data_IF_139244134391
#
_entry.id   IF_139244134391
#
_cell.length_a   1.000
_cell.length_b   1.000
_cell.length_c   1.000
_cell.angle_alpha   90.00
_cell.angle_beta   90.00
_cell.angle_gamma   90.00
#
_symmetry.space_group_name_H-M   'P 1'
#
loop_
_entity.id
_entity.type
_entity.pdbx_description
1 polymer ?
#
# COMPACT_ATOMS: atom_id res chain seq x y z
N UNK A 1 -6.90 19.19 45.97
CA UNK A 1 -8.37 19.25 45.46
C UNK A 1 -8.57 20.03 44.33
N UNK A 2 -8.40 19.03 43.19
CA UNK A 2 -8.67 19.93 41.90
C UNK A 2 -8.65 21.14 41.11
N UNK A 3 -7.83 21.15 40.24
CA UNK A 3 -7.86 21.21 38.83
C UNK A 3 -8.72 22.59 38.02
N UNK A 4 -7.64 22.79 37.08
CA UNK A 4 -8.15 23.73 36.13
C UNK A 4 -6.86 24.06 35.43
N UNK A 5 -6.65 22.89 34.30
CA UNK A 5 -6.56 23.15 32.71
C UNK A 5 -7.14 24.89 32.38
N UNK A 6 -5.73 25.23 31.97
CA UNK A 6 -5.76 26.13 31.08
C UNK A 6 -4.63 25.75 30.30
N UNK A 7 -4.81 25.23 29.20
CA UNK A 7 -4.48 25.13 27.57
C UNK A 7 -4.62 26.53 26.71
N UNK A 8 -3.49 26.80 26.68
CA UNK A 8 -3.11 28.46 25.87
C UNK A 8 -1.57 27.93 25.32
N UNK A 9 -2.36 27.75 23.44
CA UNK A 9 -1.63 28.13 22.60
C UNK A 9 -0.98 29.28 22.68
N UNK A 10 0.71 28.40 22.19
CA UNK A 10 1.95 29.02 21.77
C UNK A 10 1.46 29.10 20.23
N UNK A 11 1.26 30.24 19.59
CA UNK A 11 1.15 30.57 18.05
C UNK A 11 2.83 30.41 17.78
N UNK A 12 3.16 29.15 17.13
CA UNK A 12 4.76 29.48 16.76
C UNK A 12 4.31 29.79 14.81
N UNK A 13 4.47 31.25 14.57
CA UNK A 13 4.22 31.41 12.75
C UNK A 13 6.03 31.26 12.96
N UNK A 14 6.04 31.10 11.63
CA UNK A 14 7.55 30.97 11.18
C UNK A 14 9.08 30.06 11.62
N UNK A 15 9.07 28.91 10.70
CA UNK A 15 10.03 28.20 10.50
C UNK A 15 9.44 27.18 9.60
N UNK A 16 9.29 27.28 8.36
CA UNK A 16 9.41 25.71 7.12
C UNK A 16 10.25 25.49 7.04
N UNK A 17 11.57 24.75 8.34
CA UNK A 17 12.80 24.04 8.03
C UNK A 17 12.39 22.54 9.07
N UNK A 18 12.05 21.24 8.17
CA UNK A 18 12.09 20.33 8.49
C UNK A 18 10.70 19.30 8.97
N UNK A 19 10.51 19.37 8.47
CA UNK A 19 8.81 18.64 8.65
C UNK A 19 9.00 17.45 8.32
N UNK A 20 10.04 16.56 8.96
CA UNK A 20 9.91 15.01 9.31
C UNK A 20 9.16 14.63 9.85
N UNK A 21 8.11 13.68 9.77
CA UNK A 21 7.38 12.84 10.35
C UNK A 21 7.97 12.23 11.92
N UNK A 22 7.07 12.56 12.78
CA UNK A 22 7.29 11.78 14.06
C UNK A 22 7.51 10.39 14.04
N UNK A 23 8.55 9.55 14.12
CA UNK A 23 8.54 8.19 14.50
C UNK A 23 8.35 7.48 15.78
N UNK A 24 7.13 6.69 15.67
CA UNK A 24 6.25 6.13 17.01
C UNK A 24 6.77 4.56 17.28
N UNK A 25 7.73 4.50 17.73
CA UNK A 25 8.04 2.87 17.71
C UNK A 25 6.98 1.93 18.80
N UNK A 26 6.35 1.03 18.16
CA UNK A 26 5.14 -0.38 18.87
C UNK A 26 6.17 -0.65 19.35
N UNK A 27 5.64 -0.81 20.96
CA UNK A 27 6.22 -2.03 21.68
C UNK A 27 7.24 -2.03 22.77
N UNK A 28 7.22 -0.78 23.31
CA UNK A 28 7.81 -0.52 24.46
C UNK A 28 6.92 -0.62 25.85
N UNK A 29 5.65 -0.65 25.53
CA UNK A 29 5.08 -1.44 27.00
C UNK A 29 4.39 -2.53 26.76
N UNK A 30 3.99 -3.71 27.26
CA UNK A 30 3.50 -4.84 26.62
C UNK A 30 3.05 -5.62 28.06
N UNK A 31 1.64 -5.26 28.01
CA UNK A 31 0.66 -6.08 28.36
C UNK A 31 -0.56 -5.99 27.86
N UNK A 32 -0.85 -4.65 27.41
CA UNK A 32 -2.25 -4.32 27.15
C UNK A 32 -2.65 -3.83 26.11
N UNK A 33 -1.62 -3.56 24.96
CA UNK A 33 -1.75 -3.51 23.90
C UNK A 33 -1.29 -1.53 23.83
N UNK A 34 -0.57 -0.82 22.71
CA UNK A 34 -0.09 0.38 22.23
C UNK A 34 -1.23 1.01 22.61
N UNK A 35 -2.24 1.63 23.21
CA UNK A 35 -2.91 2.67 22.50
C UNK A 35 -2.69 3.87 21.83
N UNK A 36 -3.20 4.28 20.49
CA UNK A 36 -2.74 5.43 20.07
C UNK A 36 -3.95 6.09 19.92
N UNK A 37 -3.56 7.56 19.91
CA UNK A 37 -4.76 8.50 20.50
C UNK A 37 -4.89 9.21 19.14
N UNK A 38 -3.67 9.34 18.37
CA UNK A 38 -4.13 10.06 16.82
C UNK A 38 -3.35 9.57 15.82
N UNK A 39 -3.83 8.96 15.22
CA UNK A 39 -3.04 8.25 13.93
C UNK A 39 -1.50 9.34 12.70
N UNK A 40 -2.40 10.53 12.65
CA UNK A 40 -2.21 11.57 11.65
C UNK A 40 -0.89 11.76 11.99
N UNK A 41 0.12 12.21 10.80
CA UNK A 41 0.81 13.03 10.73
C UNK A 41 2.25 11.96 11.92
N UNK A 42 2.31 10.85 11.27
CA UNK A 42 3.53 10.10 12.64
C UNK A 42 3.60 8.70 11.45
N UNK A 43 5.15 8.26 11.68
CA UNK A 43 5.06 7.07 11.29
C UNK A 43 5.50 6.08 11.89
N UNK A 44 4.50 5.22 12.11
CA UNK A 44 4.41 3.78 13.29
C UNK A 44 4.98 3.06 12.80
N UNK A 45 6.45 2.28 13.73
CA UNK A 45 6.94 1.17 13.50
C UNK A 45 6.80 0.36 14.67
N UNK A 46 6.65 -0.75 13.89
CA UNK A 46 7.07 -2.20 14.59
C UNK A 46 8.50 -2.80 14.64
N UNK A 47 9.13 -2.27 15.11
CA UNK A 47 10.42 -2.58 14.93
C UNK A 47 11.11 -4.06 15.46
N UNK A 48 10.17 -4.85 16.10
CA UNK A 48 9.86 -6.27 16.94
C UNK A 48 10.27 -7.11 15.87
N UNK A 49 10.79 -8.44 16.39
CA UNK A 49 10.92 -9.75 15.69
C UNK A 49 9.39 -10.64 15.31
N UNK A 50 8.50 -9.93 15.84
CA UNK A 50 7.24 -10.70 16.83
C UNK A 50 6.06 -9.63 16.32
N UNK A 51 4.81 -9.74 15.97
CA UNK A 51 3.95 -9.30 16.35
C UNK A 51 3.23 -8.35 17.80
N UNK A 52 2.86 -6.89 17.06
CA UNK A 52 2.48 -6.50 18.48
C UNK A 52 1.28 -6.14 18.26
N UNK A 53 0.50 -5.61 19.44
CA UNK A 53 -1.23 -5.25 19.05
C UNK A 53 -0.98 -3.88 19.52
N UNK A 54 -1.71 -2.97 19.07
CA UNK A 54 -1.95 -1.85 19.01
C UNK A 54 -3.90 -1.68 19.24
N UNK A 55 -3.92 -0.58 19.85
CA UNK A 55 -5.30 -0.38 20.48
C UNK A 55 -5.56 1.24 19.57
N UNK A 56 -6.85 1.28 18.89
CA UNK A 56 -6.97 2.64 18.37
C UNK A 56 -9.01 2.63 18.12
N UNK A 57 -9.38 3.90 18.51
CA UNK A 57 -10.84 3.77 18.60
C UNK A 57 -11.48 2.47 19.30
N UNK A 58 -10.82 2.14 19.99
CA UNK A 58 -11.50 0.70 20.86
C UNK A 58 -11.55 -0.57 20.26
N UNK A 59 -10.80 -0.38 18.63
CA UNK A 59 -10.08 -1.99 17.67
C UNK A 59 -9.29 -2.03 18.39
N UNK A 60 -8.94 -3.39 17.88
CA UNK A 60 -7.41 -4.23 18.36
C UNK A 60 -6.78 -4.29 17.13
N UNK A 61 -5.85 -4.37 16.69
CA UNK A 61 -4.98 -4.04 15.11
C UNK A 61 -3.57 -5.20 15.82
N UNK A 62 -3.75 -5.82 14.83
CA UNK A 62 -2.15 -6.75 14.50
C UNK A 62 -1.34 -6.03 13.73
N UNK A 63 -0.13 -5.27 14.72
CA UNK A 63 0.94 -4.69 13.31
C UNK A 63 2.33 -6.02 13.21
N UNK A 64 2.68 -6.37 12.02
CA UNK A 64 2.99 -7.26 11.40
C UNK A 64 5.00 -7.04 11.88
N UNK A 65 5.97 -8.05 11.92
CA UNK A 65 6.97 -7.87 12.76
C UNK A 65 7.49 -6.83 11.75
N UNK A 66 8.87 -6.46 11.87
CA UNK A 66 9.51 -5.08 11.29
C UNK A 66 8.49 -3.86 10.08
N UNK A 67 7.22 -4.22 10.84
CA UNK A 67 6.49 -3.32 9.62
C UNK A 67 6.38 -1.85 9.91
N UNK A 68 6.04 -0.78 9.07
CA UNK A 68 6.10 0.87 9.15
C UNK A 68 4.99 1.32 8.70
N UNK A 69 4.25 1.74 9.12
CA UNK A 69 3.16 2.52 8.24
C UNK A 69 2.27 4.15 8.86
N UNK A 70 1.80 4.57 7.76
CA UNK A 70 1.64 5.92 7.45
C UNK A 70 0.29 6.08 7.44
N UNK A 71 -0.72 6.51 7.67
CA UNK A 71 -1.89 6.85 7.57
C UNK A 71 -1.97 8.42 7.38
N UNK A 72 -2.23 8.70 5.85
CA UNK A 72 -2.64 9.95 5.76
C UNK A 72 -3.08 9.79 4.35
N UNK A 73 -3.90 10.97 3.40
CA UNK A 73 -4.49 11.07 2.54
C UNK A 73 -3.08 11.44 1.32
N UNK A 74 -3.96 11.83 0.27
CA UNK A 74 -3.07 12.04 -1.15
C UNK A 74 -2.41 12.88 -1.29
N UNK A 75 -3.18 14.72 -0.54
CA UNK A 75 -2.59 15.74 0.20
C UNK A 75 -1.40 15.74 0.44
N UNK A 76 -0.67 14.69 1.37
CA UNK A 76 0.22 14.52 2.25
C UNK A 76 1.38 13.73 1.57
N UNK A 77 1.29 13.56 0.58
CA UNK A 77 2.12 12.75 -0.04
C UNK A 77 3.20 13.39 -0.44
N UNK A 78 3.50 13.98 0.27
CA UNK A 78 4.98 14.57 0.25
C UNK A 78 6.06 14.05 1.39
N UNK A 79 4.88 13.60 2.70
CA UNK A 79 5.69 12.74 3.74
C UNK A 79 7.04 11.59 3.55
N UNK A 80 6.08 11.15 2.19
CA UNK A 80 7.14 9.90 1.75
C UNK A 80 8.14 10.18 0.98
N UNK A 81 8.10 11.32 0.74
CA UNK A 81 9.23 11.75 -0.56
C UNK A 81 10.61 12.87 0.55
N UNK A 82 9.77 13.33 1.71
CA UNK A 82 10.88 14.32 2.76
C UNK A 82 11.80 13.10 3.71
N UNK A 83 11.63 11.56 3.21
CA UNK A 83 12.37 10.55 4.02
C UNK A 83 13.96 10.33 3.44
N UNK A 84 13.66 10.73 2.54
CA UNK A 84 15.36 10.69 1.42
C UNK A 84 15.74 9.21 1.45
N UNK A 85 14.63 8.14 1.99
CA UNK A 85 14.52 6.88 1.49
C UNK A 85 14.33 6.18 -0.17
N UNK A 86 15.02 5.52 -0.44
CA UNK A 86 14.62 5.13 -2.05
C UNK A 86 14.49 3.85 -1.86
N UNK A 87 13.27 2.95 -2.34
CA UNK A 87 12.61 1.45 -2.50
C UNK A 87 13.32 1.24 -3.67
N UNK A 88 13.37 -0.19 -3.39
CA UNK A 88 13.71 -1.61 -4.41
C UNK A 88 12.43 -1.87 -5.20
N UNK A 89 11.67 -1.73 -4.42
CA UNK A 89 9.96 -2.47 -4.37
C UNK A 89 8.92 -1.18 -3.97
N UNK A 90 8.19 -0.78 -5.09
CA UNK A 90 7.07 -0.27 -4.97
C UNK A 90 5.62 -0.64 -5.42
N UNK A 91 4.81 -0.71 -4.65
CA UNK A 91 3.40 -1.48 -4.98
C UNK A 91 2.28 -0.62 -4.97
N UNK A 92 1.50 -0.20 -5.76
CA UNK A 92 0.51 0.45 -5.90
C UNK A 92 -0.83 -0.26 -6.35
N UNK A 93 -1.91 0.10 -5.75
CA UNK A 93 -3.15 0.19 -5.68
C UNK A 93 -4.32 0.95 -5.66
N UNK A 94 -4.00 2.05 -6.71
CA UNK A 94 -4.43 3.17 -6.72
C UNK A 94 -6.13 3.04 -6.73
N UNK A 95 -7.04 3.99 -6.52
CA UNK A 95 -8.55 3.93 -6.25
C UNK A 95 -8.99 4.55 -7.60
N UNK A 96 -8.64 3.19 -8.63
CA UNK A 96 -9.27 3.71 -9.99
C UNK A 96 -10.83 4.21 -9.71
N UNK A 97 -11.42 5.15 -10.71
CA UNK A 97 -12.69 5.81 -11.17
C UNK A 97 -13.30 4.44 -11.11
N UNK A 98 -14.26 4.21 -10.49
CA UNK A 98 -15.69 3.50 -11.16
C UNK A 98 -16.70 3.68 -11.10
N UNK A 99 -17.65 3.32 -12.47
CA UNK A 99 -19.12 4.47 -11.75
C UNK A 99 -19.99 3.58 -10.73
N UNK A 100 -19.60 2.49 -10.15
CA UNK A 100 -20.15 1.86 -8.72
C UNK A 100 -19.45 2.67 -7.44
N UNK A 101 -18.41 3.01 -7.76
CA UNK A 101 -17.65 3.50 -6.45
C UNK A 101 -18.35 5.30 -6.33
N UNK A 102 -18.92 6.00 -7.26
CA UNK A 102 -19.51 7.69 -7.47
C UNK A 102 -20.08 7.15 -6.89
N UNK A 103 -21.64 5.95 -6.64
CA UNK A 103 -22.84 5.74 -5.89
C UNK A 103 -22.45 6.33 -4.50
N UNK A 104 -21.15 6.02 -3.89
CA UNK A 104 -21.01 6.51 -2.48
C UNK A 104 -20.21 7.79 -2.01
N UNK A 105 -21.11 8.50 -1.27
CA UNK A 105 -20.64 9.69 -1.36
C UNK A 105 -19.41 10.12 -0.63
N UNK A 106 -18.68 9.33 0.09
CA UNK A 106 -17.96 8.89 1.02
C UNK A 106 -15.96 8.63 0.22
N UNK A 107 -16.13 8.87 -0.63
CA UNK A 107 -14.36 8.41 -1.88
C UNK A 107 -14.68 9.80 -2.52
N UNK A 108 -13.74 10.54 -2.26
CA UNK A 108 -13.13 11.48 -3.38
C UNK A 108 -12.47 10.79 -4.35
N UNK A 109 -13.06 10.44 -5.44
CA UNK A 109 -12.23 9.97 -6.47
C UNK A 109 -10.95 10.82 -7.06
N UNK A 110 -9.83 10.02 -6.42
CA UNK A 110 -8.77 10.42 -7.35
C UNK A 110 -8.37 10.72 -8.70
N UNK A 111 -8.54 11.88 -8.96
CA UNK A 111 -8.32 11.94 -10.83
C UNK A 111 -7.03 11.39 -11.45
N UNK A 112 -7.19 10.75 -12.29
CA UNK A 112 -5.95 9.39 -13.02
C UNK A 112 -5.03 11.04 -12.75
N UNK A 113 -5.28 11.74 -13.10
CA UNK A 113 -3.67 12.82 -13.15
C UNK A 113 -3.05 13.25 -12.25
N UNK A 114 -4.13 12.85 -11.04
CA UNK A 114 -3.15 13.33 -10.16
C UNK A 114 -2.04 11.84 -9.31
N UNK A 115 -2.26 10.83 -9.98
CA UNK A 115 -1.54 9.69 -9.54
C UNK A 115 0.16 9.98 -10.51
N UNK A 116 -0.36 11.16 -11.45
CA UNK A 116 1.46 11.61 -11.38
C UNK A 116 2.12 12.12 -11.23
N UNK A 117 1.56 12.85 -9.84
CA UNK A 117 2.31 13.69 -9.00
C UNK A 117 2.68 12.72 -8.15
N UNK A 118 2.66 11.41 -7.80
CA UNK A 118 3.23 10.39 -6.92
C UNK A 118 4.58 10.55 -7.23
N UNK A 119 5.88 11.29 -6.53
CA UNK A 119 7.49 11.37 -7.18
C UNK A 119 7.89 9.97 -7.05
N UNK A 120 7.95 8.86 -7.84
CA UNK A 120 8.48 7.71 -8.10
C UNK A 120 9.70 7.60 -8.26
N UNK A 121 9.86 8.88 -9.21
CA UNK A 121 11.73 9.16 -9.91
C UNK A 121 12.43 8.81 -8.37
N UNK A 122 12.07 9.80 -7.77
CA UNK A 122 12.56 10.31 -6.04
C UNK A 122 12.41 9.10 -5.26
N UNK A 123 11.71 8.37 -4.93
CA UNK A 123 11.24 7.33 -4.10
C UNK A 123 12.16 5.44 -4.79
N UNK A 124 12.00 5.68 -5.75
CA UNK A 124 12.26 4.40 -6.75
C UNK A 124 14.48 3.96 -6.58
N UNK A 125 14.59 3.08 -6.24
CA UNK A 125 16.04 2.80 -6.12
C UNK A 125 16.78 2.68 -7.93
N UNK A 126 17.94 2.83 -8.07
CA UNK A 126 18.51 2.73 -9.24
C UNK A 126 18.11 1.45 -10.24
N UNK A 127 17.87 0.11 -9.12
CA UNK A 127 17.30 -0.95 -9.34
C UNK A 127 16.12 -0.94 -9.36
N UNK A 128 15.16 -0.16 -8.53
CA UNK A 128 13.99 -0.77 -8.44
C UNK A 128 12.84 -0.79 -9.10
N UNK A 129 11.92 -1.76 -9.02
CA UNK A 129 10.80 -1.98 -9.81
C UNK A 129 9.24 -1.22 -8.86
N UNK A 130 8.27 -0.69 -9.54
CA UNK A 130 7.12 -0.12 -9.72
C UNK A 130 6.17 -1.59 -10.43
N UNK A 131 5.29 -2.20 -9.15
CA UNK A 131 4.09 -2.63 -9.81
C UNK A 131 2.91 -1.98 -9.29
N UNK A 132 1.93 -1.72 -10.21
CA UNK A 132 0.55 -1.14 -9.97
C UNK A 132 -0.32 -2.01 -10.25
N UNK A 133 -1.49 -2.34 -9.71
CA UNK A 133 -2.67 -2.57 -9.99
C UNK A 133 -3.46 -2.20 -10.80
N UNK A 134 -4.09 -2.44 -11.58
CA UNK A 134 -4.60 -1.68 -12.96
C UNK A 134 -5.96 -2.49 -12.93
N UNK A 135 -7.38 -1.34 -13.15
CA UNK A 135 -8.61 -2.27 -13.40
C UNK A 135 -8.60 -2.78 -15.39
N UNK A 136 -9.58 -3.76 -15.69
CA UNK A 136 -9.36 -4.34 -16.53
C UNK A 136 -9.71 -3.38 -18.51
N UNK A 137 -9.84 -2.33 -17.78
CA UNK A 137 -10.41 -0.92 -18.78
C UNK A 137 -9.34 -0.82 -19.69
N UNK A 138 -9.32 -0.95 -20.90
CA UNK A 138 -8.40 -0.85 -21.78
C UNK A 138 -7.73 0.35 -21.86
N UNK A 139 -8.33 1.98 -21.39
CA UNK A 139 -8.18 3.13 -21.73
C UNK A 139 -6.81 3.58 -20.23
N UNK A 140 -7.26 2.52 -18.94
CA UNK A 140 -6.34 2.88 -17.88
C UNK A 140 -5.00 1.91 -18.10
N UNK A 141 -4.98 0.92 -18.89
CA UNK A 141 -3.97 -0.10 -18.95
C UNK A 141 -2.82 0.71 -19.67
N UNK A 142 -3.50 1.69 -21.01
CA UNK A 142 -3.28 2.72 -21.81
C UNK A 142 -1.93 3.78 -21.15
N UNK A 143 -3.24 4.25 -20.59
CA UNK A 143 -2.72 5.50 -19.61
C UNK A 143 -1.48 4.99 -19.08
N UNK A 144 -1.47 4.13 -17.90
CA UNK A 144 -0.39 3.48 -17.12
C UNK A 144 0.79 3.30 -18.07
N UNK A 145 0.83 2.76 -18.83
CA UNK A 145 1.92 2.42 -20.10
C UNK A 145 2.68 3.42 -20.71
N UNK A 146 1.71 4.28 -21.48
CA UNK A 146 1.83 5.48 -22.16
C UNK A 146 2.28 6.63 -21.58
N UNK A 147 1.75 6.85 -20.30
CA UNK A 147 1.88 8.22 -19.64
C UNK A 147 2.19 8.35 -18.85
N UNK A 148 2.25 7.21 -17.66
CA UNK A 148 2.29 6.82 -15.81
C UNK A 148 3.59 6.73 -15.85
N UNK A 149 4.09 5.57 -16.80
CA UNK A 149 5.28 5.03 -16.41
C UNK A 149 6.33 6.05 -17.08
N UNK A 150 5.51 6.77 -18.23
CA UNK A 150 6.92 7.52 -18.58
C UNK A 150 7.10 9.25 -17.82
N UNK A 151 6.40 9.51 -16.89
CA UNK A 151 6.04 10.38 -16.13
C UNK A 151 7.07 9.84 -14.66
N UNK A 152 6.87 8.64 -14.70
CA UNK A 152 7.63 8.07 -13.23
C UNK A 152 9.11 7.55 -13.81
N UNK A 153 9.71 7.84 -15.07
CA UNK A 153 11.12 7.26 -15.66
C UNK A 153 10.98 5.83 -15.45
N UNK A 154 10.11 5.03 -15.36
CA UNK A 154 10.12 4.14 -15.74
C UNK A 154 9.64 3.18 -17.18
N UNK A 155 10.63 2.46 -17.72
CA UNK A 155 10.18 1.49 -18.87
C UNK A 155 8.87 0.50 -18.37
N UNK A 156 8.04 -0.13 -18.92
CA UNK A 156 7.20 -1.12 -19.00
C UNK A 156 7.89 -2.29 -18.93
N UNK A 157 8.19 -3.43 -18.24
CA UNK A 157 8.82 -4.65 -18.17
C UNK A 157 7.43 -5.95 -18.28
N UNK A 158 6.66 -5.81 -17.73
CA UNK A 158 5.81 -6.92 -17.33
C UNK A 158 4.31 -6.35 -17.10
N UNK A 159 3.38 -7.22 -17.94
CA UNK A 159 1.82 -7.28 -17.97
C UNK A 159 1.89 -8.90 -17.46
N UNK A 160 1.41 -8.66 -16.14
CA UNK A 160 0.80 -9.55 -14.95
C UNK A 160 -0.44 -9.74 -15.13
N UNK A 161 -0.91 -10.91 -14.75
CA UNK A 161 -2.41 -11.06 -14.15
C UNK A 161 -2.76 -11.77 -13.13
N UNK A 162 -3.61 -11.28 -12.13
CA UNK A 162 -4.17 -12.17 -10.91
C UNK A 162 -5.27 -13.07 -11.52
N UNK A 163 -5.37 -13.93 -11.85
CA UNK A 163 -6.30 -14.59 -11.68
C UNK A 163 -7.41 -15.04 -10.56
N UNK A 164 -8.67 -15.15 -10.51
CA UNK A 164 -9.31 -15.60 -9.16
C UNK A 164 -9.95 -16.83 -9.29
N UNK A 165 -9.85 -17.90 -8.71
CA UNK A 165 -9.92 -19.11 -8.67
C UNK A 165 -11.20 -19.53 -7.31
N UNK A 166 -12.26 -20.54 -7.55
CA UNK A 166 -12.50 -21.11 -6.34
C UNK A 166 -12.05 -22.04 -5.70
N UNK A 167 -12.51 -22.44 -4.54
CA UNK A 167 -11.28 -23.66 -3.89
C UNK A 167 -11.42 -24.69 -4.90
N UNK A 168 -12.26 -25.08 -5.88
CA UNK A 168 -12.36 -26.26 -6.50
C UNK A 168 -11.42 -26.00 -8.26
N UNK A 169 -11.04 -24.69 -8.19
CA UNK A 169 -9.99 -24.38 -9.19
C UNK A 169 -10.68 -23.62 -10.62
N UNK A 170 -12.22 -23.32 -10.16
CA UNK A 170 -12.78 -23.10 -11.21
C UNK A 170 -12.63 -21.42 -11.29
N UNK A 171 -13.06 -20.73 -12.14
CA UNK A 171 -13.10 -19.41 -12.30
C UNK A 171 -14.53 -18.80 -11.68
N UNK A 172 -14.12 -17.63 -10.93
CA UNK A 172 -15.06 -17.07 -9.89
C UNK A 172 -16.03 -16.33 -10.89
N UNK A 173 -15.68 -16.04 -12.21
CA UNK A 173 -16.87 -15.11 -13.10
C UNK A 173 -16.28 -16.12 -14.31
N UNK A 174 -17.37 -16.19 -15.82
CA UNK A 174 -16.41 -16.45 -16.82
C UNK A 174 -15.89 -15.48 -17.63
N UNK A 175 -14.67 -16.00 -18.12
CA UNK A 175 -14.38 -15.00 -19.00
C UNK A 175 -14.55 -13.78 -20.06
N UNK A 176 -15.72 -14.63 -20.65
CA UNK A 176 -16.53 -14.02 -21.42
C UNK A 176 -17.96 -12.85 -20.79
N UNK A 177 -17.71 -12.61 -19.70
CA UNK A 177 -18.48 -11.70 -19.01
C UNK A 177 -18.22 -10.47 -19.16
N UNK A 178 -18.86 -8.99 -19.64
CA UNK A 178 -18.29 -8.04 -20.37
C UNK A 178 -17.98 -6.93 -18.91
N UNK A 179 -18.56 -7.17 -17.71
CA UNK A 179 -19.14 -6.52 -16.71
C UNK A 179 -17.70 -7.36 -15.07
N UNK A 180 -17.78 -8.05 -15.22
CA UNK A 180 -16.56 -8.68 -14.53
C UNK A 180 -16.19 -9.33 -14.94
N UNK A 181 -14.25 -9.33 -15.02
CA UNK A 181 -13.41 -10.45 -15.04
C UNK A 181 -13.14 -11.32 -13.93
N UNK A 182 -12.59 -12.37 -14.15
CA UNK A 182 -12.30 -13.10 -13.45
C UNK A 182 -10.87 -12.96 -12.93
N UNK A 183 -10.01 -11.77 -13.59
CA UNK A 183 -8.78 -11.55 -13.27
C UNK A 183 -8.55 -10.02 -13.07
N UNK A 184 -7.23 -9.87 -12.52
CA UNK A 184 -7.01 -8.38 -12.62
C UNK A 184 -5.37 -8.00 -13.21
N UNK A 185 -5.26 -7.05 -13.94
CA UNK A 185 -3.86 -6.82 -14.40
C UNK A 185 -2.69 -6.28 -13.22
N UNK A 186 -2.17 -6.50 -13.42
CA UNK A 186 -0.57 -5.72 -12.79
C UNK A 186 0.60 -5.64 -13.74
N UNK A 187 0.79 -4.57 -13.67
CA UNK A 187 1.73 -3.96 -14.71
C UNK A 187 3.25 -3.65 -13.80
N UNK A 188 4.11 -4.05 -14.69
CA UNK A 188 5.50 -4.06 -13.69
C UNK A 188 6.27 -2.60 -14.77
N UNK A 189 6.40 -1.92 -13.82
CA UNK A 189 8.06 -0.97 -14.63
C UNK A 189 9.30 -0.74 -13.68
N UNK A 190 10.19 -0.53 -14.74
CA UNK A 190 11.27 -0.73 -13.96
C UNK A 190 12.44 0.65 -14.75
N UNK A 191 13.09 1.33 -14.13
CA UNK A 191 13.74 2.68 -14.26
C UNK A 191 14.83 2.39 -15.31
N UNK A 192 14.59 2.89 -16.07
CA UNK A 192 15.42 3.25 -17.17
C UNK A 192 16.96 3.03 -16.95
N UNK A 193 17.99 2.36 -18.54
CA UNK A 193 19.20 2.57 -18.56
C UNK A 193 19.81 1.67 -17.15
N UNK A 194 18.59 0.72 -16.22
CA UNK A 194 19.27 0.10 -15.15
C UNK A 194 19.89 -1.42 -16.19
N UNK A 195 20.99 -1.55 -15.42
CA UNK A 195 22.04 -3.22 -16.02
C UNK A 195 21.17 -4.16 -15.16
N UNK A 196 20.52 -5.08 -15.80
CA UNK A 196 20.01 -6.31 -15.09
C UNK A 196 20.92 -6.55 -14.26
N UNK A 197 20.56 -7.32 -12.97
CA UNK A 197 21.11 -7.13 -11.74
C UNK A 197 20.91 -8.43 -10.89
N UNK A 198 19.69 -8.86 -11.09
CA UNK A 198 18.96 -9.67 -10.43
C UNK A 198 18.32 -10.49 -11.84
N UNK A 199 17.58 -11.64 -11.39
CA UNK A 199 16.56 -12.65 -12.04
C UNK A 199 15.66 -11.59 -13.40
N UNK A 200 15.68 -11.98 -14.85
CA UNK A 200 15.02 -11.33 -15.40
C UNK A 200 13.31 -11.63 -14.89
N UNK A 201 12.70 -10.66 -14.92
CA UNK A 201 11.36 -10.25 -15.26
C UNK A 201 10.27 -11.15 -16.17
N UNK A 202 9.58 -11.60 -16.18
CA UNK A 202 9.29 -12.56 -17.55
C UNK A 202 7.97 -11.20 -18.14
N UNK A 203 8.08 -11.12 -18.94
CA UNK A 203 7.02 -10.34 -19.75
C UNK A 203 5.24 -10.36 -19.09
N UNK A 204 5.43 -12.13 -18.95
CA UNK A 204 4.12 -12.34 -18.78
C UNK A 204 4.33 -13.54 -17.24
N UNK A 205 2.86 -13.07 -16.46
CA UNK A 205 2.66 -13.97 -15.69
C UNK A 205 1.61 -14.52 -14.76
N UNK A 206 0.89 -15.41 -14.61
CA UNK A 206 -0.66 -15.21 -14.10
C UNK A 206 -0.06 -15.72 -12.33
N UNK A 207 -0.69 -15.08 -11.51
CA UNK A 207 -0.49 -15.56 -10.48
C UNK A 207 -2.17 -15.99 -10.01
N UNK A 208 -2.41 -17.31 -9.73
CA UNK A 208 -3.69 -17.89 -9.35
C UNK A 208 -4.03 -17.85 -7.61
N UNK A 209 -4.88 -17.48 -7.28
CA UNK A 209 -5.36 -17.49 -6.18
C UNK A 209 -6.78 -17.88 -5.76
N UNK A 210 -7.51 -18.07 -4.73
CA UNK A 210 -8.79 -18.12 -4.34
C UNK A 210 -9.01 -16.66 -3.26
N UNK A 211 -9.92 -15.74 -3.90
CA UNK A 211 -9.75 -14.43 -3.68
C UNK A 211 -10.66 -14.63 -2.10
N UNK A 212 -10.33 -13.86 -1.21
CA UNK A 212 -10.75 -13.49 0.05
C UNK A 212 -12.33 -12.66 0.08
N UNK A 213 -13.35 -12.95 0.76
CA UNK A 213 -14.83 -12.56 0.73
C UNK A 213 -14.86 -11.34 1.06
N UNK A 214 -13.67 -10.54 1.26
CA UNK A 214 -13.93 -9.48 1.53
C UNK A 214 -13.38 -8.73 0.23
N UNK A 215 -14.11 -7.49 -0.29
CA UNK A 215 -13.66 -6.99 -1.49
C UNK A 215 -12.19 -6.29 -1.41
N UNK A 216 -11.91 -6.22 -2.82
CA UNK A 216 -10.62 -5.86 -3.03
C UNK A 216 -9.08 -5.98 -2.26
N UNK A 217 -9.07 -7.33 -1.45
CA UNK A 217 -7.96 -7.48 -1.06
C UNK A 217 -7.09 -8.42 -2.06
N UNK A 218 -6.09 -7.67 -2.59
CA UNK A 218 -5.38 -8.43 -3.23
C UNK A 218 -4.25 -9.69 -2.88
N UNK A 219 -3.68 -10.31 -3.57
CA UNK A 219 -2.70 -11.66 -3.11
C UNK A 219 -1.05 -10.45 -2.59
N UNK A 220 -1.17 -11.16 -1.73
CA UNK A 220 0.23 -10.82 -1.19
C UNK A 220 1.64 -10.35 -1.83
N UNK A 221 2.15 -9.44 -2.53
CA UNK A 221 2.99 -9.72 -3.82
C UNK A 221 4.44 -9.29 -2.93
N UNK A 222 4.85 -9.77 -1.82
CA UNK A 222 6.18 -10.11 -1.25
C UNK A 222 6.72 -11.38 -1.45
N UNK A 223 6.38 -12.23 -1.52
CA UNK A 223 7.07 -13.58 -1.55
C UNK A 223 6.95 -13.65 -3.91
N UNK A 224 6.27 -13.20 -4.30
CA UNK A 224 6.08 -13.23 -5.78
C UNK A 224 7.13 -12.17 -6.83
N UNK A 225 7.86 -11.72 -5.86
CA UNK A 225 8.31 -10.22 -6.38
C UNK A 225 9.60 -10.28 -5.51
N UNK A 226 10.06 -11.22 -5.01
CA UNK A 226 11.03 -11.25 -3.67
C UNK A 226 12.43 -11.60 -4.31
N UNK A 227 11.61 -12.69 -5.24
CA UNK A 227 13.21 -13.13 -6.30
C UNK A 227 13.85 -11.88 -7.54
N UNK A 228 13.23 -10.79 -7.77
CA UNK A 228 13.65 -10.06 -8.36
C UNK A 228 14.20 -8.43 -7.94
N UNK A 229 14.21 -8.71 -6.36
CA UNK A 229 14.49 -7.32 -5.31
C UNK A 229 15.90 -7.93 -4.91
N UNK A 230 16.64 -6.94 -4.33
CA UNK A 230 17.89 -7.86 -3.41
C UNK A 230 17.16 -8.56 -2.21
N UNK A 231 17.29 -9.46 -1.31
CA UNK A 231 17.08 -10.16 -0.22
C UNK A 231 16.65 -9.08 0.97
N UNK A 232 17.20 -7.84 1.02
CA UNK A 232 16.64 -6.78 2.06
C UNK A 232 16.14 -5.74 1.08
N UNK A 233 15.32 -6.11 0.61
CA UNK A 233 14.74 -5.28 -0.30
C UNK A 233 13.83 -3.93 0.56
N UNK A 234 14.22 -2.53 0.26
CA UNK A 234 13.18 -1.73 1.25
C UNK A 234 11.91 -1.51 0.41
N UNK A 235 10.53 -1.65 1.14
CA UNK A 235 9.54 -1.95 0.33
C UNK A 235 8.50 -0.90 0.64
N UNK A 236 7.59 -0.45 -0.26
CA UNK A 236 6.48 0.48 0.11
C UNK A 236 5.35 0.19 -0.62
N UNK A 237 4.11 -0.17 -0.46
CA UNK A 237 3.06 -0.43 -0.47
C UNK A 237 1.99 1.21 -0.52
N UNK A 238 1.71 1.82 -1.77
CA UNK A 238 0.72 3.10 -1.51
C UNK A 238 -0.81 2.31 -2.16
N UNK A 239 -1.30 3.14 -1.33
CA UNK A 239 -2.74 3.15 -1.08
C UNK A 239 -3.08 1.61 -0.34
N UNK A 240 -2.17 1.39 0.62
CA UNK A 240 -2.03 0.15 1.08
C UNK A 240 -3.16 -0.14 2.15
N UNK A 241 -3.76 -0.92 2.39
CA UNK A 241 -4.94 -1.59 3.43
C UNK A 241 -4.00 -2.57 4.14
N UNK A 242 -3.50 -3.48 3.93
CA UNK A 242 -2.61 -4.57 4.74
C UNK A 242 -1.83 -3.85 4.78
N UNK A 243 -0.72 -4.14 6.01
CA UNK A 243 0.38 -4.59 6.52
C UNK A 243 0.91 -5.63 6.16
N UNK A 244 2.36 -5.48 5.56
CA UNK A 244 3.53 -6.65 5.30
C UNK A 244 4.76 -6.56 6.27
N UNK A 245 5.35 -8.10 6.94
CA UNK A 245 6.17 -7.71 7.89
C UNK A 245 7.47 -6.78 6.52
N UNK A 246 8.36 -6.37 7.32
CA UNK A 246 9.68 -5.41 6.46
C UNK A 246 9.35 -4.56 6.18
N UNK A 247 7.79 -4.35 5.51
CA UNK A 247 7.15 -2.95 4.36
C UNK A 247 6.72 -1.65 5.08
N UNK A 248 7.02 -0.95 4.71
CA UNK A 248 6.66 0.57 4.67
C UNK A 248 5.37 0.55 3.93
N UNK A 249 4.20 0.81 4.27
CA UNK A 249 2.78 0.77 4.06
C UNK A 249 1.50 2.31 4.22
N UNK A 250 1.16 2.79 2.91
CA UNK A 250 0.72 4.15 3.18
C UNK A 250 -0.52 4.35 2.48
N UNK A 251 -1.22 4.87 3.05
CA UNK A 251 -2.90 5.26 2.68
C UNK A 251 -3.86 5.52 3.90
N UNK A 252 -5.06 5.95 3.28
CA UNK A 252 -5.77 6.16 4.51
C UNK A 252 -6.82 5.03 5.55
N UNK A 253 -6.46 4.16 4.60
CA UNK A 253 -7.11 2.36 5.05
C UNK A 253 -6.21 1.66 5.57
N UNK A 254 -4.95 1.66 5.75
CA UNK A 254 -3.60 1.15 5.98
C UNK A 254 -3.93 -0.07 7.25
N UNK A 255 -4.34 0.32 8.17
CA UNK A 255 -4.83 -0.63 9.22
C UNK A 255 -5.96 -1.60 8.75
N UNK A 256 -6.96 -1.49 7.97
CA UNK A 256 -8.04 -2.14 7.39
C UNK A 256 -8.22 -3.62 7.91
N UNK A 257 -6.89 -4.14 6.86
CA UNK A 257 -6.93 -5.27 7.20
C UNK A 257 -6.23 -6.50 8.33
N UNK A 258 -5.40 -5.10 9.52
CA UNK A 258 -5.17 -5.54 10.27
C UNK A 258 -6.02 -5.47 11.78
N UNK A 259 -6.88 -5.38 11.29
CA UNK A 259 -7.86 -5.47 12.61
C UNK A 259 -8.15 -6.91 13.39
N UNK A 260 -7.79 -7.44 14.46
CA UNK A 260 -8.16 -8.52 15.01
C UNK A 260 -9.06 -9.23 14.68
N UNK A 261 -10.10 -8.83 14.71
CA UNK A 261 -11.55 -9.46 13.98
C UNK A 261 -11.39 -10.62 12.40
N UNK A 262 -10.34 -10.14 12.04
CA UNK A 262 -10.08 -10.95 10.72
C UNK A 262 -8.81 -12.09 10.91
N UNK A 263 -8.68 -12.14 11.76
CA UNK A 263 -7.46 -13.35 12.46
C UNK A 263 -8.04 -14.41 13.47
N UNK A 264 -9.17 -13.73 14.12
CA UNK A 264 -10.06 -14.65 14.75
C UNK A 264 -10.96 -15.74 14.31
N UNK A 265 -10.61 -16.89 14.00
CA UNK A 265 -12.06 -18.03 13.64
C UNK A 265 -13.24 -17.20 14.52
N UNK A 266 -14.47 -17.05 14.09
CA UNK A 266 -15.68 -16.83 14.59
C UNK A 266 -15.41 -18.59 15.35
N UNK A 267 -15.55 -18.48 16.34
CA UNK A 267 -15.80 -19.81 17.14
C UNK A 267 -17.75 -19.32 17.18
N UNK A 268 -18.08 -19.80 16.36
CA UNK A 268 -20.07 -19.79 16.28
C UNK A 268 -20.20 -20.17 15.00
N UNK A 269 -20.27 -21.45 14.44
CA UNK A 269 -21.24 -21.95 13.20
C UNK A 269 -22.50 -22.60 14.17
#
# INVERSE_FOLDING_TARGET
MLLKISILYSIAENNFKNLNLCEVYLGKDLHEGFNIVCLEDQIYKNSLTNTCTVVYQNERYLIPPKSSFIVSDFSKLSYLAKQDIVYDLIVIDPPWENKSAKRKKDYTTLPEYDLKKIPVRRLLSKHGIVAIWVTNKPKYIDFVKHQLFVEWGVRVVAHWHWVKVTNDGEFVTDFSSIHKRPYEPLLLGQRENCELRFCEIPERKVICSVPCNIHSRKPPLNFILSSYVPENALCLEMFARNLLPGWLSWGNEVLKFQNSKYFCKNTSI
#
